data_IF_630619686273
#
_entry.id   IF_630619686273
#
_cell.length_a   1.000
_cell.length_b   1.000
_cell.length_c   1.000
_cell.angle_alpha   90.00
_cell.angle_beta   90.00
_cell.angle_gamma   90.00
#
_symmetry.space_group_name_H-M   'P 1'
#
loop_
_entity.id
_entity.type
_entity.pdbx_description
1 polymer ?
#
# COMPACT_ATOMS: atom_id res chain seq x y z
N UNK A 1 2.21 48.42 -18.67
CA UNK A 1 1.56 47.47 -18.27
C UNK A 1 2.50 46.27 -18.46
N UNK A 2 3.11 46.17 -17.20
CA UNK A 2 3.79 44.42 -17.20
C UNK A 2 2.87 43.25 -16.53
N UNK A 3 2.47 42.54 -17.05
CA UNK A 3 1.72 41.48 -16.87
C UNK A 3 2.81 40.87 -15.99
N UNK A 4 2.60 40.25 -14.61
CA UNK A 4 3.03 39.27 -13.79
C UNK A 4 2.58 37.90 -14.42
N UNK A 5 3.28 37.43 -15.55
CA UNK A 5 2.64 35.35 -15.72
C UNK A 5 3.32 35.53 -13.72
N UNK A 6 1.94 34.58 -13.13
CA UNK A 6 2.23 33.89 -11.57
C UNK A 6 2.19 32.45 -12.54
N UNK A 7 3.49 32.02 -13.10
CA UNK A 7 3.65 30.13 -12.90
C UNK A 7 2.98 29.66 -11.46
N UNK A 8 1.64 29.04 -11.47
CA UNK A 8 1.06 27.78 -10.35
C UNK A 8 2.25 26.99 -11.05
N UNK A 9 3.12 26.76 -10.45
CA UNK A 9 3.86 25.81 -10.52
C UNK A 9 2.89 24.51 -9.08
N UNK A 10 2.03 24.07 -9.53
CA UNK A 10 1.35 23.07 -9.08
C UNK A 10 2.59 22.18 -8.03
N UNK A 11 2.91 22.42 -7.06
CA UNK A 11 3.59 21.43 -6.25
C UNK A 11 2.30 20.17 -6.53
N UNK A 12 2.77 19.09 -6.96
CA UNK A 12 2.16 17.92 -6.49
C UNK A 12 2.89 17.55 -5.42
N UNK A 13 2.05 17.51 -3.94
CA UNK A 13 2.46 17.16 -3.04
C UNK A 13 2.49 15.14 -3.22
N UNK A 14 3.28 15.12 -2.66
CA UNK A 14 3.17 13.83 -2.28
C UNK A 14 2.29 13.03 -1.24
N UNK A 15 1.58 11.63 -1.48
CA UNK A 15 0.53 11.25 -0.87
C UNK A 15 1.19 10.41 0.55
N UNK A 16 0.51 10.35 1.25
CA UNK A 16 0.68 9.68 2.32
C UNK A 16 0.09 8.66 3.10
N UNK A 17 0.58 7.32 3.23
CA UNK A 17 -0.61 6.61 4.11
C UNK A 17 0.25 5.77 4.60
N UNK A 18 0.10 4.58 5.37
CA UNK A 18 0.42 3.66 5.70
C UNK A 18 -0.54 2.14 6.01
N UNK A 19 -0.51 0.92 6.22
CA UNK A 19 -1.58 -0.06 6.93
C UNK A 19 -1.35 0.50 8.38
N UNK A 20 -2.39 0.16 8.94
CA UNK A 20 -2.72 0.39 10.50
C UNK A 20 -3.24 -0.50 11.02
N UNK A 21 -4.16 -1.35 10.84
CA UNK A 21 -4.48 -2.25 11.42
C UNK A 21 -4.89 -3.40 10.07
N UNK A 22 -4.04 -4.53 10.65
CA UNK A 22 -3.43 -5.10 11.54
C UNK A 22 -2.20 -4.30 11.61
N UNK A 23 -1.02 -4.29 12.91
CA UNK A 23 -0.31 -3.30 13.00
C UNK A 23 1.32 -3.54 12.01
N UNK A 24 0.67 -2.84 10.52
CA UNK A 24 2.34 -3.30 9.72
C UNK A 24 3.53 -2.67 10.57
N UNK A 25 4.73 -3.32 9.72
CA UNK A 25 5.85 -3.19 9.91
C UNK A 25 6.19 -1.38 9.84
N UNK A 26 5.73 -0.95 8.86
CA UNK A 26 6.34 0.18 9.13
C UNK A 26 5.03 1.29 11.10
N UNK A 27 4.49 0.64 11.26
CA UNK A 27 3.27 1.04 12.17
C UNK A 27 4.31 0.84 13.08
N UNK A 28 4.35 -0.67 13.30
CA UNK A 28 5.82 -1.32 14.71
C UNK A 28 7.01 -0.41 14.49
N UNK A 29 7.68 -0.18 13.64
CA UNK A 29 8.84 0.66 13.61
C UNK A 29 8.87 2.17 13.87
N UNK A 30 7.27 2.86 13.82
CA UNK A 30 6.95 4.21 14.31
C UNK A 30 6.64 4.13 15.53
N UNK A 31 6.03 2.81 16.39
CA UNK A 31 6.06 2.98 17.73
C UNK A 31 7.23 2.49 18.49
N UNK A 32 8.13 1.85 17.69
CA UNK A 32 9.40 1.48 18.39
C UNK A 32 10.17 2.59 18.63
N UNK A 33 10.36 3.55 17.53
CA UNK A 33 11.32 4.30 17.98
C UNK A 33 10.78 5.58 18.29
N UNK A 34 9.62 5.86 18.83
CA UNK A 34 8.61 7.28 18.85
C UNK A 34 8.52 7.79 17.79
N UNK A 35 8.58 7.80 16.28
CA UNK A 35 8.95 8.66 15.62
C UNK A 35 7.90 9.83 15.21
N UNK A 36 7.95 11.12 15.46
CA UNK A 36 7.36 12.16 15.42
C UNK A 36 6.56 12.18 14.20
N UNK A 37 5.41 11.77 14.16
CA UNK A 37 4.17 12.13 13.25
C UNK A 37 4.19 13.44 13.24
N UNK A 38 4.34 14.20 11.90
CA UNK A 38 4.35 15.90 11.79
C UNK A 38 5.56 16.75 12.14
N UNK A 39 5.90 16.99 11.28
CA UNK A 39 7.19 18.28 11.13
C UNK A 39 8.22 17.95 11.92
N UNK A 40 8.89 17.23 12.02
CA UNK A 40 10.81 17.42 12.39
C UNK A 40 11.83 17.91 11.60
N UNK A 41 11.88 19.35 12.20
CA UNK A 41 12.68 20.57 12.17
C UNK A 41 14.07 19.83 11.86
N UNK A 42 14.82 18.89 12.26
CA UNK A 42 15.42 17.50 11.95
C UNK A 42 16.14 16.68 10.74
N UNK A 43 16.96 17.07 10.64
CA UNK A 43 17.69 16.85 8.63
C UNK A 43 17.87 14.65 8.67
N UNK A 44 16.45 14.30 9.29
CA UNK A 44 16.41 13.20 9.31
C UNK A 44 14.87 13.19 9.48
N UNK A 45 14.00 12.41 8.36
CA UNK A 45 12.37 12.51 8.33
C UNK A 45 12.24 11.18 7.86
N UNK A 46 11.87 10.50 9.29
CA UNK A 46 11.79 9.48 9.42
C UNK A 46 10.10 8.87 9.93
N UNK A 47 9.65 8.77 8.55
CA UNK A 47 8.45 9.06 8.42
C UNK A 47 7.48 7.28 7.93
N UNK A 48 6.60 6.51 8.85
CA UNK A 48 6.08 5.61 8.24
C UNK A 48 4.90 5.49 7.17
N UNK A 49 4.06 6.92 6.82
CA UNK A 49 3.92 7.38 6.27
C UNK A 49 4.40 7.98 4.52
N UNK A 50 5.64 7.90 4.46
CA UNK A 50 6.10 8.51 3.47
C UNK A 50 7.02 6.97 2.67
N UNK A 51 6.47 5.67 3.00
CA UNK A 51 7.04 4.49 2.73
C UNK A 51 6.33 4.25 0.94
N UNK A 52 6.62 5.11 0.49
CA UNK A 52 5.88 5.35 -1.28
C UNK A 52 7.15 5.15 -2.26
N UNK A 53 7.10 4.71 -3.23
CA UNK A 53 8.03 4.30 -4.64
C UNK A 53 7.21 5.37 -5.43
N UNK A 54 8.59 6.51 -6.03
CA UNK A 54 8.13 7.95 -6.91
C UNK A 54 9.02 8.20 -7.59
N UNK A 55 8.95 8.43 -9.00
CA UNK A 55 8.24 8.15 -9.97
C UNK A 55 7.59 6.86 -10.41
N UNK A 56 6.42 6.70 -9.58
CA UNK A 56 6.15 5.09 -10.15
C UNK A 56 4.78 5.30 -11.67
N UNK A 57 5.51 5.03 -12.55
CA UNK A 57 4.02 5.78 -13.79
C UNK A 57 3.84 4.50 -14.73
N UNK A 58 3.04 3.78 -15.07
CA UNK A 58 2.42 2.98 -15.66
C UNK A 58 3.01 2.56 -17.00
N UNK A 59 3.73 1.33 -17.51
CA UNK A 59 4.37 0.80 -18.67
C UNK A 59 3.08 0.59 -19.61
N UNK A 60 2.38 1.10 -20.45
CA UNK A 60 1.33 0.37 -20.88
C UNK A 60 1.65 1.16 -22.25
N UNK A 61 1.47 0.24 -23.36
CA UNK A 61 1.43 0.66 -25.13
C UNK A 61 -0.01 0.71 -25.28
N UNK A 62 -1.00 1.77 -25.84
CA UNK A 62 -0.49 3.01 -25.79
C UNK A 62 0.19 3.61 -24.60
N UNK A 63 1.11 4.23 -24.40
CA UNK A 63 1.49 5.06 -22.88
C UNK A 63 0.00 6.30 -23.13
N UNK A 64 -0.63 5.83 -21.51
CA UNK A 64 -1.44 7.08 -20.94
C UNK A 64 -1.12 8.36 -20.56
N UNK A 65 -2.14 9.52 -21.15
CA UNK A 65 -1.73 10.83 -20.51
C UNK A 65 -2.69 10.74 -18.96
N UNK A 66 -1.86 11.80 -18.24
CA UNK A 66 -2.46 12.02 -16.78
C UNK A 66 -4.03 12.24 -16.78
N UNK A 67 -4.68 11.77 -15.78
CA UNK A 67 -4.32 10.70 -14.96
C UNK A 67 -3.60 9.46 -15.59
N UNK A 68 -4.43 8.96 -16.71
CA UNK A 68 -4.32 7.49 -16.93
C UNK A 68 -2.92 6.63 -16.62
N UNK A 69 -1.64 7.82 -16.77
CA UNK A 69 -0.20 7.21 -16.67
C UNK A 69 -0.09 6.97 -14.98
N UNK A 70 -0.60 7.42 -14.00
CA UNK A 70 -0.59 6.81 -12.89
C UNK A 70 -0.81 5.14 -12.48
N UNK A 71 -0.64 4.92 -11.08
CA UNK A 71 -0.70 3.42 -10.91
C UNK A 71 -1.93 2.87 -10.78
N UNK A 72 -3.13 3.80 -10.35
CA UNK A 72 -4.30 3.43 -10.30
C UNK A 72 -4.75 2.94 -11.76
N UNK A 73 -4.44 3.59 -12.48
CA UNK A 73 -5.11 3.00 -14.03
C UNK A 73 -5.32 1.44 -14.59
N UNK A 74 -4.21 0.88 -13.68
CA UNK A 74 -3.88 -0.56 -13.97
C UNK A 74 -3.19 -0.93 -12.63
N UNK A 75 -4.36 -1.16 -11.37
CA UNK A 75 -3.81 -1.39 -10.01
C UNK A 75 -3.10 -2.83 -9.86
N UNK A 76 -2.08 -2.58 -8.87
CA UNK A 76 -0.59 -3.52 -8.55
C UNK A 76 -0.30 -3.98 -10.05
N UNK A 77 -0.36 -3.05 -11.08
CA UNK A 77 0.48 -3.26 -12.00
C UNK A 77 1.60 -2.84 -12.52
N UNK A 78 2.17 -1.48 -11.62
CA UNK A 78 3.09 -0.95 -11.36
C UNK A 78 4.13 -1.55 -10.38
N UNK A 79 5.88 -1.77 -10.87
CA UNK A 79 6.88 -2.31 -10.57
C UNK A 79 7.29 -2.20 -9.60
N UNK A 80 6.80 -2.39 -8.24
CA UNK A 80 7.19 -1.86 -6.90
C UNK A 80 8.80 -2.60 -6.87
N UNK A 81 8.77 -4.05 -7.47
CA UNK A 81 10.61 -4.43 -6.96
C UNK A 81 11.24 -3.67 -7.84
N UNK A 82 11.37 -3.03 -8.89
CA UNK A 82 11.94 -2.19 -9.97
C UNK A 82 12.44 -0.97 -9.52
N UNK A 83 12.19 -0.08 -8.41
CA UNK A 83 12.12 0.61 -7.50
C UNK A 83 13.31 0.78 -6.52
N UNK A 84 14.23 1.30 -6.17
CA UNK A 84 15.17 1.42 -5.38
C UNK A 84 15.51 2.62 -4.24
N UNK A 85 15.45 2.48 -3.17
CA UNK A 85 15.97 3.54 -2.20
C UNK A 85 17.49 3.24 -1.88
N UNK A 86 18.52 4.18 -1.56
CA UNK A 86 19.77 3.52 -0.99
C UNK A 86 20.07 2.41 -1.27
N UNK A 87 19.58 1.94 -2.35
CA UNK A 87 20.34 0.15 -2.58
C UNK A 87 19.38 -0.88 -2.15
N UNK A 88 18.58 -0.49 -1.35
CA UNK A 88 17.34 -1.58 -1.12
C UNK A 88 16.25 -1.38 -2.11
N UNK A 89 15.41 -2.39 -2.21
CA UNK A 89 14.37 -2.84 -2.81
C UNK A 89 12.58 -2.15 -2.53
N UNK A 90 12.29 -1.48 -2.74
CA UNK A 90 10.97 -1.24 -2.32
C UNK A 90 10.32 -2.40 -1.98
N UNK A 91 10.17 -3.30 -3.48
CA UNK A 91 8.64 -4.07 -2.67
C UNK A 91 7.95 -4.51 -2.52
N UNK A 92 7.29 -5.52 -1.75
CA UNK A 92 5.77 -5.87 -1.62
C UNK A 92 5.57 -5.34 -0.06
N UNK A 93 6.94 -4.89 0.73
CA UNK A 93 6.60 -4.36 1.94
C UNK A 93 6.89 -3.26 2.15
N UNK A 94 7.52 -2.65 1.01
CA UNK A 94 7.93 -0.80 0.82
C UNK A 94 9.26 -0.85 1.74
N UNK A 95 10.09 0.18 1.30
CA UNK A 95 11.20 0.33 2.01
C UNK A 95 10.85 2.03 2.07
N UNK A 96 12.01 2.59 2.99
CA UNK A 96 11.48 4.38 3.43
C UNK A 96 12.35 4.88 2.60
N UNK A 97 11.78 6.32 2.23
CA UNK A 97 12.35 7.36 1.14
C UNK A 97 14.03 7.25 1.55
N UNK A 98 14.20 7.68 2.81
CA UNK A 98 16.00 7.82 2.94
C UNK A 98 16.56 5.95 3.06
N UNK A 99 15.67 5.31 2.75
CA UNK A 99 16.31 3.79 2.66
C UNK A 99 17.03 3.26 4.02
N UNK A 100 16.17 3.77 4.93
CA UNK A 100 16.71 3.60 6.27
C UNK A 100 16.21 1.83 6.95
N UNK A 101 15.28 1.69 6.58
CA UNK A 101 14.37 0.61 7.21
C UNK A 101 14.07 -0.11 5.54
N UNK A 102 14.74 -1.67 5.21
CA UNK A 102 14.19 -2.38 4.29
C UNK A 102 12.99 -3.38 5.49
N UNK A 103 12.06 -3.07 4.66
CA UNK A 103 10.58 -3.66 5.68
C UNK A 103 10.39 -4.99 4.75
N UNK A 104 11.26 -5.22 3.56
CA UNK A 104 11.05 -6.71 3.27
C UNK A 104 11.66 -7.83 3.48
N UNK A 105 12.61 -7.38 4.78
CA UNK A 105 13.87 -8.35 5.54
C UNK A 105 12.68 -8.26 6.93
N UNK A 106 13.32 -9.54 7.83
CA UNK A 106 13.04 -9.64 9.00
C UNK A 106 14.04 -8.96 9.99
N UNK A 107 13.66 -8.23 10.89
CA UNK A 107 14.57 -7.27 11.65
C UNK A 107 14.31 -7.33 13.10
N UNK A 108 14.44 -7.04 14.43
CA UNK A 108 14.18 -7.07 16.02
C UNK A 108 12.44 -6.61 15.97
N UNK A 109 12.34 -5.77 15.51
CA UNK A 109 11.14 -5.24 15.90
C UNK A 109 9.74 -5.57 14.88
N UNK A 110 10.06 -6.07 13.81
CA UNK A 110 9.28 -6.71 12.90
C UNK A 110 9.61 -7.97 12.29
N UNK A 111 8.96 -8.95 11.17
CA UNK A 111 9.33 -9.86 10.55
C UNK A 111 10.47 -11.06 11.72
N UNK A 112 10.20 -10.77 12.99
CA UNK A 112 11.07 -11.71 13.98
C UNK A 112 10.03 -13.08 14.24
N UNK A 113 8.99 -13.32 13.96
CA UNK A 113 8.51 -14.37 14.14
C UNK A 113 7.54 -14.25 14.97
N UNK A 114 7.12 -13.19 15.42
CA UNK A 114 5.95 -12.38 16.48
C UNK A 114 5.20 -11.77 15.32
N UNK A 115 3.79 -12.98 15.61
CA UNK A 115 2.85 -11.88 14.24
C UNK A 115 1.62 -11.24 15.66
N UNK A 116 1.89 -10.14 14.73
CA UNK A 116 0.44 -8.76 15.54
C UNK A 116 -0.85 -9.34 15.56
N UNK A 117 -1.62 -10.21 14.94
CA UNK A 117 -2.93 -10.21 14.88
C UNK A 117 -2.70 -12.19 14.39
N UNK A 118 -4.32 -12.61 14.59
CA UNK A 118 -4.77 -13.87 14.58
C UNK A 118 -6.02 -13.82 14.05
N UNK A 119 -6.12 -14.30 12.72
CA UNK A 119 -7.30 -14.59 11.71
C UNK A 119 -7.70 -15.79 11.61
N UNK A 120 -9.18 -16.32 11.47
CA UNK A 120 -9.74 -17.51 11.27
C UNK A 120 -10.06 -17.43 9.48
N UNK A 121 -9.62 -18.66 9.30
CA UNK A 121 -9.71 -18.75 7.79
C UNK A 121 -11.74 -18.65 7.27
N UNK A 122 -12.41 -18.16 6.51
CA UNK A 122 -13.66 -17.91 6.01
C UNK A 122 -14.15 -16.86 6.98
N UNK A 123 -13.26 -16.20 7.90
CA UNK A 123 -14.15 -14.91 8.81
C UNK A 123 -13.52 -13.24 7.93
N UNK A 124 -14.89 -12.61 8.29
CA UNK A 124 -14.33 -11.39 7.85
C UNK A 124 -14.06 -10.23 8.99
N UNK A 125 -13.17 -9.62 8.66
CA UNK A 125 -12.42 -8.43 9.68
C UNK A 125 -12.17 -6.89 9.23
N UNK A 126 -12.24 -6.25 10.20
CA UNK A 126 -11.92 -4.85 9.70
C UNK A 126 -10.55 -4.61 9.63
N UNK A 127 -10.47 -4.05 7.88
CA UNK A 127 -8.89 -3.19 7.91
C UNK A 127 -8.94 -2.13 8.15
N UNK A 128 -7.91 -1.18 8.64
CA UNK A 128 -7.67 0.22 8.39
C UNK A 128 -6.16 1.02 8.08
N UNK A 129 -6.21 1.47 7.14
CA UNK A 129 -5.12 2.27 6.98
C UNK A 129 -5.25 3.92 7.26
N UNK A 130 -3.92 4.14 7.67
CA UNK A 130 -4.26 5.71 8.50
C UNK A 130 -3.55 6.66 7.22
N UNK A 131 -4.51 7.94 6.76
CA UNK A 131 -3.78 8.94 5.54
C UNK A 131 -3.79 9.98 5.76
N UNK A 132 -2.53 10.69 6.11
CA UNK A 132 -1.98 12.05 6.09
C UNK A 132 -2.47 12.64 4.99
N UNK A 133 -1.91 12.19 3.66
CA UNK A 133 -2.33 13.45 2.47
C UNK A 133 -2.67 12.06 1.16
N UNK A 134 -4.31 12.57 1.18
CA UNK A 134 -5.31 11.40 0.65
C UNK A 134 -5.01 12.12 -0.96
N UNK A 135 -4.41 11.03 -1.95
CA UNK A 135 -4.72 11.20 -3.07
C UNK A 135 -5.61 10.95 -4.21
N UNK A 136 -6.55 9.69 -2.93
CA UNK A 136 -7.10 9.35 -4.00
C UNK A 136 -6.71 7.42 -4.49
N UNK A 137 -7.81 7.17 -5.58
CA UNK A 137 -7.43 6.09 -6.37
C UNK A 137 -7.73 4.63 -5.77
N UNK A 138 -7.30 3.43 -5.65
CA UNK A 138 -7.20 2.36 -5.48
C UNK A 138 -6.27 1.35 -4.54
N UNK A 139 -6.62 0.85 -3.63
CA UNK A 139 -6.15 0.33 -2.33
C UNK A 139 -6.72 -1.63 -3.18
N UNK A 140 -5.51 -2.05 -2.59
CA UNK A 140 -5.77 -3.76 -2.61
C UNK A 140 -5.11 -4.19 -1.09
N UNK A 141 -5.56 -4.89 -0.80
CA UNK A 141 -5.03 -6.01 0.16
C UNK A 141 -4.82 -7.77 -0.57
N UNK A 142 -3.93 -8.62 -0.20
CA UNK A 142 -3.43 -9.70 -0.66
C UNK A 142 -2.63 -10.33 0.40
N UNK A 143 -2.51 -11.55 0.04
CA UNK A 143 -1.30 -12.68 0.62
C UNK A 143 -0.76 -13.04 -0.51
N UNK A 144 -0.32 -14.43 0.17
CA UNK A 144 0.98 -15.15 -0.87
C UNK A 144 0.63 -16.41 -0.14
N UNK A 145 0.28 -17.47 -1.39
CA UNK A 145 0.33 -19.09 -0.57
C UNK A 145 1.81 -19.50 -0.54
N UNK A 146 2.72 -19.28 -1.62
CA UNK A 146 3.77 -19.54 -1.15
C UNK A 146 4.81 -19.60 -0.39
N UNK A 147 4.80 -21.15 0.46
CA UNK A 147 5.68 -20.75 1.28
C UNK A 147 6.90 -20.35 1.57
N UNK A 148 8.07 -20.87 0.63
CA UNK A 148 9.18 -20.10 0.26
C UNK A 148 9.38 -18.78 -0.29
N UNK A 149 8.12 -18.12 -0.43
CA UNK A 149 8.50 -16.66 -0.79
C UNK A 149 8.53 -15.59 0.86
N UNK A 150 7.06 -16.56 1.89
CA UNK A 150 6.78 -16.06 2.89
C UNK A 150 8.35 -16.19 3.61
N UNK A 151 8.50 -17.64 4.00
CA UNK A 151 10.40 -17.42 4.43
C UNK A 151 11.49 -17.00 4.15
N UNK A 152 11.16 -16.06 2.88
CA UNK A 152 12.41 -15.02 2.78
C UNK A 152 12.07 -13.82 3.36
N UNK A 153 10.43 -13.43 3.45
CA UNK A 153 9.95 -11.72 3.99
C UNK A 153 10.37 -12.40 5.57
N UNK A 154 10.29 -13.41 6.57
CA UNK A 154 10.85 -13.31 7.20
C UNK A 154 12.37 -13.58 7.92
N UNK A 155 13.28 -13.58 6.57
CA UNK A 155 14.53 -13.85 6.84
C UNK A 155 14.95 -12.63 6.87
N UNK A 156 16.32 -12.53 7.48
CA UNK A 156 17.09 -11.25 7.66
C UNK A 156 18.13 -11.02 6.55
N UNK A 157 18.07 -11.66 5.44
CA UNK A 157 19.11 -11.67 4.21
C UNK A 157 18.18 -10.95 3.19
N UNK A 158 18.28 -9.61 2.44
CA UNK A 158 17.20 -9.03 1.41
C UNK A 158 17.12 -10.32 -0.13
N UNK A 159 15.78 -10.75 -0.54
CA UNK A 159 15.82 -10.85 -1.72
C UNK A 159 16.40 -10.41 -2.70
N UNK A 160 16.68 -11.27 -3.56
CA UNK A 160 17.36 -10.47 -5.02
C UNK A 160 16.38 -9.68 -5.88
N UNK A 161 16.47 -9.10 -7.03
CA UNK A 161 15.33 -8.09 -7.52
C UNK A 161 14.52 -9.17 -8.73
N UNK A 162 14.97 -10.40 -8.61
CA UNK A 162 14.15 -11.51 -9.42
C UNK A 162 13.47 -12.18 -7.98
N UNK A 163 13.74 -12.56 -7.55
CA UNK A 163 13.23 -12.88 -6.60
C UNK A 163 11.89 -12.36 -5.69
N UNK A 164 12.07 -10.73 -5.81
CA UNK A 164 11.76 -9.68 -5.22
C UNK A 164 10.13 -9.76 -6.05
N UNK A 165 10.46 -9.26 -7.27
CA UNK A 165 9.43 -9.48 -8.86
C UNK A 165 8.50 -10.97 -8.56
N UNK A 166 9.09 -12.24 -8.55
CA UNK A 166 8.38 -13.14 -7.99
C UNK A 166 7.52 -13.16 -6.78
N UNK A 167 8.13 -12.82 -5.56
CA UNK A 167 6.89 -12.05 -4.29
C UNK A 167 5.66 -11.43 -5.20
N UNK A 168 6.09 -10.44 -5.69
CA UNK A 168 5.39 -9.36 -6.37
C UNK A 168 4.17 -9.47 -7.14
N UNK A 169 4.52 -11.12 -7.49
CA UNK A 169 3.35 -11.47 -8.61
C UNK A 169 2.71 -12.66 -7.63
N UNK A 170 3.37 -13.36 -7.13
CA UNK A 170 2.57 -14.15 -5.54
C UNK A 170 1.33 -12.97 -5.36
N UNK A 171 1.69 -12.19 -4.74
CA UNK A 171 0.64 -11.16 -4.24
C UNK A 171 -0.57 -10.39 -5.12
N UNK A 172 -0.11 -10.09 -6.33
CA UNK A 172 -0.78 -9.85 -7.48
C UNK A 172 -2.08 -11.05 -7.79
N UNK A 173 -1.65 -12.12 -7.68
CA UNK A 173 -2.40 -13.33 -8.17
C UNK A 173 -3.31 -14.00 -6.94
N UNK A 174 -3.04 -13.40 -5.71
CA UNK A 174 -4.45 -13.54 -5.11
C UNK A 174 -4.10 -12.22 -3.54
N UNK A 175 -4.72 -11.09 -4.54
CA UNK A 175 -5.66 -10.09 -4.07
C UNK A 175 -6.99 -10.63 -3.40
N UNK A 176 -7.18 -10.06 -2.29
CA UNK A 176 -8.56 -10.36 -1.06
C UNK A 176 -9.46 -9.25 -2.02
N UNK A 177 -10.52 -9.70 -2.68
CA UNK A 177 -11.77 -9.17 -3.18
C UNK A 177 -12.09 -8.31 -2.32
N UNK A 178 -12.74 -7.13 -2.79
CA UNK A 178 -13.81 -6.24 -2.02
C UNK A 178 -15.22 -7.24 -1.91
N UNK A 179 -15.29 -7.99 -3.07
CA UNK A 179 -16.81 -8.28 -3.19
C UNK A 179 -16.89 -9.84 -2.57
N UNK A 180 -15.52 -10.04 -1.98
CA UNK A 180 -16.41 -10.85 -1.05
C UNK A 180 -16.94 -11.02 0.28
N UNK A 181 -16.79 -9.74 0.77
CA UNK A 181 -17.40 -9.26 1.93
C UNK A 181 -19.11 -9.11 1.28
N UNK A 182 -20.02 -9.64 1.93
CA UNK A 182 -21.08 -8.95 1.64
C UNK A 182 -21.67 -7.44 2.20
N UNK A 183 -21.89 -6.51 2.05
CA UNK A 183 -22.14 -5.21 2.27
C UNK A 183 -20.99 -4.40 1.98
N UNK A 184 -19.90 -4.45 1.63
CA UNK A 184 -19.22 -3.68 1.27
C UNK A 184 -19.53 -2.61 -0.23
N UNK A 185 -19.43 -1.54 -0.01
CA UNK A 185 -19.46 -0.73 -1.45
C UNK A 185 -18.48 -0.64 -2.36
N UNK A 186 -17.88 -1.94 -3.41
CA UNK A 186 -17.24 -2.41 -4.44
C UNK A 186 -17.67 -1.23 -5.66
N UNK A 187 -18.43 0.15 -5.78
CA UNK A 187 -18.47 0.28 -6.74
C UNK A 187 -16.88 1.09 -7.48
N UNK A 188 -16.75 1.23 -8.63
CA UNK A 188 -15.85 1.73 -9.46
C UNK A 188 -15.77 2.86 -9.08
N UNK A 189 -14.88 3.81 -8.71
CA UNK A 189 -14.26 5.58 -8.68
C UNK A 189 -14.61 6.10 -9.78
N UNK A 190 -15.30 7.29 -9.79
CA UNK A 190 -15.17 8.14 -10.99
C UNK A 190 -14.48 8.52 -11.48
N UNK A 191 -13.08 8.47 -11.03
CA UNK A 191 -11.89 8.59 -11.70
C UNK A 191 -11.46 7.27 -12.97
N UNK A 192 -11.41 6.15 -12.48
CA UNK A 192 -11.57 5.26 -13.67
C UNK A 192 -12.17 4.86 -14.93
N UNK A 193 -11.18 5.25 -15.80
CA UNK A 193 -11.87 4.94 -17.26
C UNK A 193 -12.52 3.65 -17.29
N UNK A 194 -13.68 3.34 -18.04
CA UNK A 194 -14.17 2.04 -17.94
C UNK A 194 -13.21 0.90 -18.68
N UNK A 195 -12.49 1.03 -19.67
CA UNK A 195 -11.51 0.67 -20.27
C UNK A 195 -10.30 0.22 -19.81
N UNK A 196 -9.83 0.83 -18.73
CA UNK A 196 -8.41 0.59 -17.79
C UNK A 196 -8.89 -0.86 -16.92
N UNK A 197 -7.72 -1.21 -16.15
CA UNK A 197 -7.63 -2.16 -15.62
C UNK A 197 -8.33 -1.66 -14.10
N UNK A 198 -8.61 -0.87 -13.56
CA UNK A 198 -9.21 -0.65 -12.52
C UNK A 198 -10.63 -0.69 -12.75
N UNK A 199 -11.16 -1.00 -13.86
CA UNK A 199 -12.72 -1.41 -13.89
C UNK A 199 -12.86 -2.59 -15.08
N UNK A 200 -11.23 -3.17 -15.40
CA UNK A 200 -11.36 -4.47 -15.49
C UNK A 200 -11.98 -5.82 -15.37
N UNK A 201 -12.00 -5.51 -13.68
CA UNK A 201 -12.55 -6.75 -12.90
C UNK A 201 -13.26 -6.21 -11.66
N UNK A 202 -14.84 -5.40 -11.99
CA UNK A 202 -15.66 -5.27 -10.91
C UNK A 202 -15.70 -5.73 -9.48
N UNK A 203 -15.22 -5.45 -8.56
CA UNK A 203 -15.22 -5.79 -7.35
C UNK A 203 -13.88 -6.22 -7.21
N UNK A 204 -12.95 -6.89 -7.65
CA UNK A 204 -11.24 -6.98 -7.48
C UNK A 204 -10.79 -6.38 -6.02
N UNK A 205 -11.15 -4.63 -6.53
CA UNK A 205 -10.76 -3.91 -5.70
C UNK A 205 -11.16 -2.84 -4.52
N UNK A 206 -10.76 -2.28 -3.36
CA UNK A 206 -11.26 -1.15 -3.08
C UNK A 206 -11.29 0.18 -3.67
N UNK A 207 -11.81 0.89 -4.34
CA UNK A 207 -12.07 2.10 -4.72
C UNK A 207 -12.24 3.14 -3.91
N UNK A 208 -11.50 4.20 -3.84
CA UNK A 208 -11.82 5.74 -3.10
C UNK A 208 -13.09 6.12 -3.75
N UNK A 209 -13.97 6.50 -2.95
CA UNK A 209 -15.05 6.95 -3.24
C UNK A 209 -15.52 8.14 -2.80
N UNK A 210 -15.23 8.80 -2.04
CA UNK A 210 -15.44 10.06 -1.95
C UNK A 210 -15.19 10.87 -2.25
N UNK A 211 -15.26 12.53 -2.86
CA UNK A 211 -15.72 13.27 -3.55
C UNK A 211 -14.11 13.52 -4.46
N UNK A 212 -14.08 13.89 -5.57
CA UNK A 212 -12.70 13.46 -6.42
C UNK A 212 -12.16 12.50 -6.44
N UNK A 213 -12.55 11.63 -5.92
CA UNK A 213 -11.87 10.01 -5.56
C UNK A 213 -10.96 9.98 -4.09
N UNK A 214 -11.10 10.80 -3.56
CA UNK A 214 -10.74 10.38 -2.00
C UNK A 214 -11.00 9.52 -1.10
N UNK A 215 -10.28 8.88 -0.47
CA UNK A 215 -10.43 7.74 0.31
C UNK A 215 -11.33 7.95 1.67
N UNK A 216 -11.07 9.18 2.44
CA UNK A 216 -11.47 9.21 3.87
C UNK A 216 -13.02 9.93 3.31
N UNK A 217 -13.85 8.68 4.08
CA UNK A 217 -15.00 9.32 5.04
C UNK A 217 -15.20 10.31 5.51
N UNK A 218 -16.71 11.12 5.35
CA UNK A 218 -16.97 12.17 6.10
C UNK A 218 -17.43 11.37 7.54
N UNK A 219 -16.07 12.31 8.24
CA UNK A 219 -15.96 12.00 10.14
C UNK A 219 -15.49 10.61 10.31
N UNK A 220 -14.97 10.33 9.66
CA UNK A 220 -13.31 9.19 9.56
C UNK A 220 -12.71 9.63 11.13
N UNK A 221 -12.51 8.72 11.42
CA UNK A 221 -11.61 8.63 12.66
C UNK A 221 -10.43 8.76 12.33
N UNK A 222 -9.69 9.33 13.87
CA UNK A 222 -8.47 9.95 13.51
C UNK A 222 -7.27 9.12 14.09
N UNK A 223 -6.26 8.74 12.83
CA UNK A 223 -4.84 8.42 13.69
C UNK A 223 -4.10 9.10 14.26
N UNK A 224 -2.81 9.01 15.14
CA UNK A 224 -1.68 9.32 15.15
C UNK A 224 -1.25 10.52 14.05
N UNK A 225 -1.42 10.18 13.05
CA UNK A 225 -0.61 10.98 11.72
C UNK A 225 -1.61 11.01 11.03
N UNK A 226 -2.76 10.91 10.53
CA UNK A 226 -3.94 11.23 9.73
C UNK A 226 -5.34 11.13 10.15
N UNK A 227 -6.06 10.33 9.09
CA UNK A 227 -7.38 10.05 9.33
C UNK A 227 -7.17 8.38 8.89
N UNK A 228 -8.41 7.56 9.38
CA UNK A 228 -8.41 6.13 8.80
C UNK A 228 -9.30 5.95 8.03
N UNK A 229 -8.98 5.03 7.06
CA UNK A 229 -10.27 4.58 6.16
C UNK A 229 -9.84 2.85 6.80
N UNK A 230 -10.83 2.99 6.44
CA UNK A 230 -11.22 1.25 7.10
C UNK A 230 -12.71 0.28 5.62
N UNK A 231 -11.90 -0.56 5.74
CA UNK A 231 -11.92 -2.06 4.67
C UNK A 231 -12.49 -3.36 5.60
N UNK A 232 -13.12 -3.74 5.17
CA UNK A 232 -14.04 -5.32 5.40
C UNK A 232 -13.46 -6.26 4.92
N UNK A 233 -12.36 -6.42 5.04
CA UNK A 233 -12.14 -8.25 4.43
C UNK A 233 -11.76 -9.38 4.99
N UNK A 234 -12.14 -10.30 3.45
CA UNK A 234 -12.97 -11.73 4.35
C UNK A 234 -11.05 -12.49 4.18
N UNK A 235 -10.75 -13.40 5.13
CA UNK A 235 -10.01 -14.14 4.79
C UNK A 235 -10.74 -15.42 4.54
N UNK A 236 -9.60 -16.13 3.12
CA UNK A 236 -10.66 -17.04 2.64
C UNK A 236 -10.33 -18.35 3.39
N UNK A 237 -11.42 -19.18 3.00
CA UNK A 237 -11.05 -20.28 3.67
C UNK A 237 -10.12 -21.37 3.47
N UNK A 238 -10.16 -20.98 1.64
CA UNK A 238 -9.14 -22.19 1.08
C UNK A 238 -7.34 -21.69 1.49
N UNK A 239 -6.93 -20.30 2.32
CA UNK A 239 -5.99 -20.18 2.28
C UNK A 239 -5.03 -20.92 3.40
N UNK A 240 -4.05 -21.30 3.17
CA UNK A 240 -3.17 -22.12 4.11
C UNK A 240 -3.08 -21.86 5.55
N UNK A 241 -3.26 -21.63 6.69
CA UNK A 241 -2.97 -22.01 7.97
C UNK A 241 -1.44 -21.94 7.67
N UNK A 242 -0.93 -20.74 9.02
CA UNK A 242 0.62 -20.47 9.55
C UNK A 242 1.07 -18.79 9.66
N UNK A 243 1.77 -19.02 10.03
CA UNK A 243 2.53 -17.79 10.06
C UNK A 243 2.90 -17.19 8.35
N UNK A 244 2.10 -15.96 8.13
CA UNK A 244 2.16 -15.18 6.78
C UNK A 244 2.48 -13.67 7.14
N UNK A 245 2.54 -12.94 5.59
CA UNK A 245 2.61 -11.83 5.25
C UNK A 245 1.40 -11.37 4.65
N UNK A 246 0.40 -10.07 4.74
CA UNK A 246 -0.07 -9.76 4.56
C UNK A 246 0.20 -8.35 4.10
N UNK A 247 0.18 -7.83 2.74
CA UNK A 247 0.03 -6.74 2.26
C UNK A 247 -0.60 -6.10 2.42
N UNK A 248 -0.63 -4.70 2.26
CA UNK A 248 -1.68 -3.67 1.81
C UNK A 248 -0.50 -2.60 1.06
N UNK A 249 -1.55 -2.07 -0.23
CA UNK A 249 -1.12 -1.46 -1.62
C UNK A 249 -1.78 -0.23 -1.56
N UNK A 250 -1.81 1.28 -1.88
CA UNK A 250 -2.30 1.82 -2.57
C UNK A 250 -1.80 2.44 -3.54
N UNK A 251 -2.55 2.34 -4.79
CA UNK A 251 -1.81 2.61 -6.67
C UNK A 251 -2.94 4.44 -6.15
N UNK A 252 -1.82 5.64 -5.98
CA UNK A 252 -2.32 6.76 -6.22
C UNK A 252 -3.31 7.38 -7.73
N UNK A 253 -4.20 8.07 -7.66
CA UNK A 253 -5.21 8.50 -8.74
C UNK A 253 -3.92 10.01 -9.21
N UNK A 254 -4.07 10.79 -7.91
CA UNK A 254 -3.18 12.26 -8.51
C UNK A 254 -2.27 12.37 -8.85
N UNK A 255 -1.16 11.23 -8.33
CA UNK A 255 0.40 11.37 -8.33
C UNK A 255 0.51 9.68 -8.58
N UNK A 256 1.67 9.92 -9.32
CA UNK A 256 2.80 8.73 -9.85
C UNK A 256 3.21 8.11 -8.68
N UNK A 257 2.46 7.36 -7.81
CA UNK A 257 3.12 7.10 -6.31
C UNK A 257 1.88 5.28 -5.82
N UNK A 258 3.55 4.74 -5.35
CA UNK A 258 2.63 3.54 -4.77
C UNK A 258 3.49 3.25 -3.89
N UNK A 259 2.39 3.34 -2.75
CA UNK A 259 2.54 2.91 -1.02
C UNK A 259 2.28 1.07 -0.94
N UNK A 260 3.78 0.75 -0.30
CA UNK A 260 2.98 -0.32 0.19
C UNK A 260 3.58 -1.06 1.53
N UNK A 261 2.99 -1.68 2.26
CA UNK A 261 3.33 -2.36 3.69
C UNK A 261 2.83 -3.40 3.55
N UNK A 262 3.74 -4.09 4.69
CA UNK A 262 2.94 -5.70 5.39
C UNK A 262 2.58 -5.97 6.95
N UNK A 263 2.36 -6.87 6.91
CA UNK A 263 1.87 -6.97 8.50
C UNK A 263 2.05 -8.78 8.41
N UNK A 264 2.83 -8.92 9.81
CA UNK A 264 2.91 -10.66 10.18
C UNK A 264 1.98 -11.23 11.00
N UNK A 265 1.46 -11.75 10.50
CA UNK A 265 -0.51 -12.37 10.66
C UNK A 265 0.07 -13.88 11.08
N UNK A 266 -0.76 -14.44 11.65
CA UNK A 266 -1.19 -15.96 11.80
C UNK A 266 -2.15 -16.22 11.45
N UNK A 267 -2.61 -17.23 10.26
CA UNK A 267 -3.79 -17.24 10.04
C UNK A 267 -4.38 -18.87 10.64
N UNK A 268 -5.52 -19.49 10.92
CA UNK A 268 -6.10 -20.84 11.32
C UNK A 268 -7.00 -21.21 11.00
#
# INVERSE_FOLDING_TARGET
MFALLVSFLAGRVAGHGFLFTPESRQRLARDAFDWCAMDCVSEVDWCPHCSLAMPLTLDVDPPRIYPGENPFAEPDQANSAGFTFEGKIFGVCGTEYQGENDYNIGGTVWGNGTTVQTYARGETYEFTWCVNADHGGVVSYRLCDDASIIEKLFASTPMSAAEQEEAEACFQDTVLRCDDVPGNDCSIGVFCDPSWGCASDPGKYFHCLGPEGHCVEAGAEECRDGLLVKNMILIPETFPPGPTVMTWRWDSQETPEVYSNCADILIV
#
